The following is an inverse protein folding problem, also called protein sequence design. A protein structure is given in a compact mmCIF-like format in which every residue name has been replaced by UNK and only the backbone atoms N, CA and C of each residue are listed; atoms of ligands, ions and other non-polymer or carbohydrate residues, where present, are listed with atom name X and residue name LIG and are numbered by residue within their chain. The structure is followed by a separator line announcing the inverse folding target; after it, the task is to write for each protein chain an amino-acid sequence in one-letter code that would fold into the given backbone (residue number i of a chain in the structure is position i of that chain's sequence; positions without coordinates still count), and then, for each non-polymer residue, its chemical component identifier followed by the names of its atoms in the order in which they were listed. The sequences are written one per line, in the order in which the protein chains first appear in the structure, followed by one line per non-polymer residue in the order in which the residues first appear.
data_IF_690240931447
#
_entry.id   IF_690240931447
#
_cell.length_a   1.000
_cell.length_b   1.000
_cell.length_c   1.000
_cell.angle_alpha   90.00
_cell.angle_beta   90.00
_cell.angle_gamma   90.00
#
_symmetry.space_group_name_H-M   'P 1'
#
loop_
_entity.id
_entity.type
_entity.pdbx_description
1 polymer ?
#
# COMPACT_ATOMS: atom_id res chain seq x y z
N UNK A 1 31.58 -23.30 -1.58
CA UNK A 1 31.60 -21.85 -0.85
C UNK A 1 30.56 -20.72 -0.99
N UNK A 2 29.87 -21.05 0.50
CA UNK A 2 29.02 -20.08 0.95
C UNK A 2 29.59 -18.55 0.48
N UNK A 3 29.06 -18.16 0.33
CA UNK A 3 29.65 -16.14 0.31
C UNK A 3 28.18 -15.50 1.52
N UNK A 4 28.24 -15.50 2.25
CA UNK A 4 26.82 -15.03 3.41
C UNK A 4 26.99 -13.43 2.86
N UNK A 5 25.62 -13.24 3.03
CA UNK A 5 25.64 -11.98 2.86
C UNK A 5 25.32 -11.06 4.19
N UNK A 6 25.63 -10.07 4.74
CA UNK A 6 25.82 -9.51 6.04
C UNK A 6 23.85 -9.00 6.00
N UNK A 7 23.29 -9.13 6.61
CA UNK A 7 22.34 -8.74 7.69
C UNK A 7 22.02 -7.48 7.71
N UNK A 8 21.58 -6.91 7.52
CA UNK A 8 20.82 -5.23 7.38
C UNK A 8 20.14 -4.88 9.00
N UNK A 9 20.14 -4.62 9.88
CA UNK A 9 19.48 -3.94 10.46
C UNK A 9 18.79 -2.45 10.40
N UNK A 10 17.36 -2.91 11.31
CA UNK A 10 16.63 -1.55 11.23
C UNK A 10 16.97 -1.05 12.44
N UNK A 11 16.78 0.60 11.60
CA UNK A 11 16.45 1.63 12.95
C UNK A 11 15.32 2.60 12.90
N UNK A 12 15.10 3.10 13.65
CA UNK A 12 13.67 3.68 13.71
C UNK A 12 12.92 5.04 13.59
N UNK A 13 13.73 5.23 12.42
CA UNK A 13 13.44 6.96 11.59
C UNK A 13 13.37 6.86 10.37
N UNK A 14 12.30 6.35 9.93
CA UNK A 14 12.33 6.73 8.01
C UNK A 14 13.28 6.57 7.43
N UNK A 15 14.10 5.63 7.47
CA UNK A 15 14.91 5.52 6.73
C UNK A 15 14.61 4.06 5.53
N UNK A 16 14.59 4.98 4.31
CA UNK A 16 14.70 4.26 2.92
C UNK A 16 15.54 2.55 3.03
N UNK A 17 15.20 1.43 2.80
CA UNK A 17 15.73 0.51 3.48
C UNK A 17 16.43 0.31 2.09
N UNK A 18 17.57 0.52 1.86
CA UNK A 18 18.45 0.47 0.91
C UNK A 18 18.91 -1.46 0.19
N UNK A 19 17.77 -1.84 -0.27
CA UNK A 19 17.46 -2.95 -0.69
C UNK A 19 17.86 -2.96 -2.28
N UNK A 20 18.27 -3.97 -3.17
CA UNK A 20 17.86 -4.18 -4.33
C UNK A 20 16.22 -3.42 -4.20
N UNK A 21 15.71 -3.01 -5.51
CA UNK A 21 14.91 -3.11 -6.29
C UNK A 21 13.96 -4.07 -6.33
N UNK A 22 12.94 -4.09 -5.29
CA UNK A 22 12.35 -4.98 -5.38
C UNK A 22 11.23 -4.90 -6.85
N UNK A 23 10.89 -6.39 -7.36
CA UNK A 23 9.48 -6.11 -8.16
C UNK A 23 8.65 -6.51 -7.31
N UNK A 24 7.17 -6.55 -7.87
CA UNK A 24 6.07 -6.84 -7.26
C UNK A 24 5.66 -8.20 -6.51
N UNK A 25 6.18 -9.50 -7.15
CA UNK A 25 6.21 -10.86 -6.67
C UNK A 25 6.93 -10.38 -5.45
N UNK A 26 8.31 -10.36 -5.42
CA UNK A 26 9.08 -10.26 -4.12
C UNK A 26 8.48 -9.22 -3.18
N UNK A 27 8.08 -8.16 -3.19
CA UNK A 27 7.43 -7.24 -2.63
C UNK A 27 6.70 -7.69 -1.74
N UNK A 28 5.57 -8.50 -2.64
CA UNK A 28 4.13 -9.07 -1.85
C UNK A 28 4.96 -10.14 -0.98
N UNK A 29 5.65 -11.21 -1.57
CA UNK A 29 6.07 -12.45 -0.73
C UNK A 29 6.87 -12.01 0.80
N UNK A 30 7.65 -10.71 0.16
CA UNK A 30 7.70 -10.20 1.80
C UNK A 30 6.85 -9.27 2.54
N UNK A 31 6.06 -8.41 2.22
CA UNK A 31 5.30 -7.84 3.03
C UNK A 31 3.80 -7.49 2.63
N UNK A 32 3.32 -8.12 2.21
CA UNK A 32 1.93 -8.26 1.43
C UNK A 32 1.12 -8.61 2.28
N UNK A 33 1.37 -9.12 3.15
CA UNK A 33 0.17 -9.58 4.38
C UNK A 33 0.39 -8.57 6.05
N UNK A 34 1.28 -7.58 5.02
CA UNK A 34 1.53 -6.20 6.30
C UNK A 34 0.83 -4.76 5.30
N UNK A 35 -0.02 -4.10 5.68
CA UNK A 35 -0.79 -3.01 5.55
C UNK A 35 -0.35 -1.81 5.44
N UNK A 36 1.32 -1.67 6.24
CA UNK A 36 2.44 -1.10 6.57
C UNK A 36 2.79 -0.37 5.31
N UNK A 37 3.14 -1.48 4.57
CA UNK A 37 4.21 -1.20 3.09
C UNK A 37 3.45 -0.88 2.01
N UNK A 38 4.19 -0.21 1.19
CA UNK A 38 3.93 0.13 0.07
C UNK A 38 5.31 -0.17 -1.03
N UNK A 39 5.18 -0.56 -2.34
CA UNK A 39 6.28 -0.40 -3.24
C UNK A 39 6.63 0.36 -3.86
N UNK A 40 7.00 1.31 -4.34
CA UNK A 40 7.60 2.81 -5.21
C UNK A 40 9.06 2.51 -6.08
N UNK A 41 8.84 2.63 -7.31
CA UNK A 41 10.09 2.11 -8.08
C UNK A 41 10.89 1.47 -7.79
N UNK A 42 10.46 0.21 -6.96
CA UNK A 42 11.01 -0.91 -6.55
C UNK A 42 11.97 -0.51 -5.18
N UNK A 43 11.18 0.78 -4.14
CA UNK A 43 11.60 0.74 -3.18
C UNK A 43 10.12 0.61 -2.12
N UNK A 44 11.16 0.11 -0.85
CA UNK A 44 9.65 -0.42 0.12
C UNK A 44 9.81 0.40 1.19
N UNK A 45 8.36 1.46 1.07
CA UNK A 45 8.05 2.53 2.20
C UNK A 45 7.82 2.24 3.17
N UNK A 46 7.65 2.49 3.98
CA UNK A 46 7.15 2.40 5.77
C UNK A 46 5.58 3.33 5.68
N UNK A 47 4.76 2.94 5.80
CA UNK A 47 3.81 4.21 5.96
C UNK A 47 2.69 3.39 7.32
N UNK A 48 3.47 4.06 8.67
CA UNK A 48 2.71 4.16 9.92
C UNK A 48 1.30 4.90 10.10
N UNK A 49 0.06 4.14 10.15
CA UNK A 49 -1.06 4.40 10.13
C UNK A 49 -1.24 5.13 11.47
N UNK A 50 -1.55 6.73 11.37
CA UNK A 50 -2.08 7.53 11.96
C UNK A 50 -3.41 7.62 12.71
N UNK A 51 -3.57 7.27 13.98
CA UNK A 51 -5.06 7.42 14.42
C UNK A 51 -5.81 8.49 13.83
N UNK A 52 -5.17 9.83 13.38
CA UNK A 52 -5.66 10.93 12.95
C UNK A 52 -5.84 10.71 11.42
N UNK A 53 -5.53 9.86 10.93
CA UNK A 53 -5.54 9.40 9.08
C UNK A 53 -6.33 8.30 9.13
N UNK A 54 -6.67 7.51 9.90
CA UNK A 54 -7.78 6.72 10.29
C UNK A 54 -9.19 7.26 10.32
N UNK A 55 -8.42 8.31 11.28
CA UNK A 55 -10.44 9.05 11.34
C UNK A 55 -10.86 9.69 10.41
N UNK A 56 -10.09 10.47 9.66
CA UNK A 56 -10.31 11.49 8.37
C UNK A 56 -10.31 10.25 7.32
N UNK A 57 -10.01 9.31 6.75
CA UNK A 57 -9.99 8.37 5.92
C UNK A 57 -11.59 7.56 6.24
N UNK A 58 -12.09 7.22 7.35
CA UNK A 58 -12.90 6.86 7.86
C UNK A 58 -14.42 7.71 7.70
N UNK A 59 -13.94 8.97 7.73
CA UNK A 59 -14.90 10.02 7.67
C UNK A 59 -15.11 9.96 6.41
N UNK A 60 -13.92 10.11 5.64
CA UNK A 60 -14.52 10.30 3.75
C UNK A 60 -15.17 9.09 3.23
N UNK A 61 -14.60 7.94 3.85
CA UNK A 61 -15.36 6.51 3.27
C UNK A 61 -16.97 6.81 3.71
N UNK A 62 -16.95 6.84 4.83
CA UNK A 62 -18.59 7.51 5.25
C UNK A 62 -19.41 8.00 4.30
N UNK A 63 -18.98 8.98 3.79
CA UNK A 63 -19.37 10.23 2.80
C UNK A 63 -19.67 9.41 1.27
N UNK A 64 -18.36 8.92 1.10
CA UNK A 64 -18.87 8.12 -0.40
C UNK A 64 -19.24 7.08 -0.39
N UNK A 65 -19.32 6.25 0.44
CA UNK A 65 -20.24 4.76 0.44
C UNK A 65 -21.94 5.71 0.18
N UNK A 66 -22.14 6.22 1.22
CA UNK A 66 -23.52 7.02 1.00
C UNK A 66 -23.87 7.94 -0.31
N UNK A 67 -22.69 8.33 -1.14
CA UNK A 67 -23.31 8.58 -2.20
C UNK A 67 -23.09 7.55 -3.36
N UNK A 68 -22.38 6.44 -3.30
CA UNK A 68 -22.55 5.65 -3.77
C UNK A 68 -23.56 4.59 -3.93
N UNK A 69 -24.31 4.33 -2.93
CA UNK A 69 -25.62 3.87 -2.80
C UNK A 69 -27.04 4.87 -3.26
N UNK A 70 -26.69 6.10 -3.02
CA UNK A 70 -27.73 7.20 -3.68
C UNK A 70 -27.49 7.08 -5.30
N UNK A 71 -26.30 7.56 -5.36
CA UNK A 71 -26.69 7.07 -7.49
C UNK A 71 -26.59 5.59 -7.65
N UNK A 72 -26.46 4.88 -7.21
CA UNK A 72 -27.06 3.82 -7.70
C UNK A 72 -25.89 2.89 -8.59
N UNK A 73 -24.71 3.35 -8.54
CA UNK A 73 -23.38 2.64 -9.40
C UNK A 73 -22.97 1.34 -8.93
N UNK A 74 -22.23 0.69 -9.66
CA UNK A 74 -21.89 -0.61 -9.00
C UNK A 74 -20.11 -0.51 -8.76
N UNK A 75 -20.19 0.95 -7.53
CA UNK A 75 -18.60 1.37 -7.49
C UNK A 75 -18.61 0.73 -5.98
N UNK A 76 -17.15 0.40 -5.46
CA UNK A 76 -17.03 -0.10 -4.11
C UNK A 76 -16.02 1.53 -3.67
N UNK A 77 -15.73 1.06 -2.06
CA UNK A 77 -14.58 2.03 -1.56
C UNK A 77 -13.59 1.03 -1.45
N UNK A 78 -12.36 0.69 -1.93
CA UNK A 78 -11.42 -0.23 -0.92
C UNK A 78 -10.44 0.86 -0.28
N UNK A 79 -10.24 0.48 1.14
CA UNK A 79 -9.17 0.79 1.82
C UNK A 79 -8.31 0.09 2.19
N UNK A 80 -6.83 0.69 2.24
CA UNK A 80 -5.81 -0.21 2.28
C UNK A 80 -5.55 -1.20 1.84
N UNK A 81 -6.14 -1.62 0.53
CA UNK A 81 -6.17 -2.20 -0.39
C UNK A 81 -4.76 -2.16 -1.14
N UNK A 82 -3.95 -3.29 -1.60
CA UNK A 82 -2.88 -2.89 -2.31
C UNK A 82 -3.44 -3.55 -3.87
N UNK A 83 -3.06 -2.11 -4.35
CA UNK A 83 -3.66 -1.11 -5.99
C UNK A 83 -1.51 -1.50 -6.47
N UNK A 84 -2.21 -2.19 -7.68
CA UNK A 84 -0.68 -2.60 -8.63
C UNK A 84 -1.41 -1.50 -10.11
N UNK A 85 -0.74 -0.78 -10.34
CA UNK A 85 -1.17 -0.36 -11.50
C UNK A 85 -0.74 -1.44 -13.10
N UNK A 86 -0.92 -1.72 -13.62
CA UNK A 86 -0.68 -2.70 -15.00
C UNK A 86 0.03 -2.71 -15.52
N UNK A 87 1.09 -1.25 -15.74
CA UNK A 87 1.72 -1.37 -15.96
C UNK A 87 3.34 -0.70 -15.94
N UNK A 88 3.76 -1.39 -14.24
CA UNK A 88 4.52 -0.74 -13.41
C UNK A 88 4.49 -2.23 -12.28
N UNK A 89 5.67 -3.05 -12.77
CA UNK A 89 6.18 -4.24 -11.70
C UNK A 89 6.83 -3.55 -10.58
N UNK A 90 7.01 -2.91 -10.24
CA UNK A 90 7.71 -1.97 -9.17
C UNK A 90 6.92 -1.04 -8.68
N UNK A 91 6.15 -1.25 -8.83
CA UNK A 91 5.01 0.02 -7.54
C UNK A 91 3.56 -0.59 -7.29
N UNK A 92 3.43 -0.59 -5.97
CA UNK A 92 2.16 -1.11 -5.50
C UNK A 92 1.98 -0.11 -4.40
N UNK A 93 0.94 0.66 -4.16
CA UNK A 93 0.32 1.49 -3.24
C UNK A 93 -0.74 0.82 -2.29
N UNK A 94 -0.89 1.55 -1.58
CA UNK A 94 -2.06 1.05 -0.42
C UNK A 94 -2.80 3.01 0.05
N UNK A 95 -3.86 3.59 -0.98
CA UNK A 95 -4.67 4.51 -0.75
C UNK A 95 -5.20 4.41 0.87
N UNK A 96 -5.17 5.73 1.42
CA UNK A 96 -6.21 5.53 2.32
C UNK A 96 -7.79 5.56 2.20
N UNK A 97 -7.97 5.70 0.91
CA UNK A 97 -9.82 5.64 0.38
C UNK A 97 -9.24 5.47 -1.38
N UNK A 98 -9.44 4.36 -1.88
CA UNK A 98 -9.89 4.80 -3.69
C UNK A 98 -11.07 4.05 -3.73
N UNK A 99 -11.87 4.80 -4.98
CA UNK A 99 -12.74 4.43 -5.14
C UNK A 99 -12.87 3.40 -6.86
N UNK A 100 -13.62 2.45 -6.63
CA UNK A 100 -13.44 1.64 -7.37
C UNK A 100 -14.94 1.33 -8.39
N UNK A 101 -14.61 1.28 -9.70
CA UNK A 101 -15.90 0.87 -10.71
C UNK A 101 -15.54 -1.12 -10.53
N UNK A 102 -16.45 -1.58 -10.66
CA UNK A 102 -16.36 -3.10 -10.38
C UNK A 102 -16.39 -3.65 -12.14
N UNK A 103 -16.44 -2.51 -13.01
CA UNK A 103 -16.77 -3.08 -14.67
C UNK A 103 -15.46 -3.03 -15.24
#
# INVERSE_FOLDING_TARGET
MTIGIPSGTATPNGQQIQQKPLNFDEFLACYGGDNRYELIDGEVFDLEPTGQNEEVAAFITTKICVEIDGIGLPWFVLQRGLLCPSNTDMTAFRPDVAVVDRN
#
